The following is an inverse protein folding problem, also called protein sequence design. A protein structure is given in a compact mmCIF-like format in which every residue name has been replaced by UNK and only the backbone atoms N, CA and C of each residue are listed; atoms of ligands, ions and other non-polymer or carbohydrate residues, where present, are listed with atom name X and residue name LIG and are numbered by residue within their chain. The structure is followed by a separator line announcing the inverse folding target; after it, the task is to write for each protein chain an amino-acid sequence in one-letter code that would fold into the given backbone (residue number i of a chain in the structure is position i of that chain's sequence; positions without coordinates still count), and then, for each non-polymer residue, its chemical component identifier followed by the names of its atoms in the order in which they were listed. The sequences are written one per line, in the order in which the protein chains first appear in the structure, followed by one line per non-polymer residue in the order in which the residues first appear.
data_IF_646359874192
#
_entry.id   IF_646359874192
#
_cell.length_a   1.000
_cell.length_b   1.000
_cell.length_c   1.000
_cell.angle_alpha   90.00
_cell.angle_beta   90.00
_cell.angle_gamma   90.00
#
_symmetry.space_group_name_H-M   'P 1'
#
loop_
_entity.id
_entity.type
_entity.pdbx_description
1 polymer ?
#
# COMPACT_ATOMS: atom_id res chain seq x y z
N UNK A 1 5.22 0.17 5.04
CA UNK A 1 5.61 0.48 3.27
C UNK A 1 7.10 1.20 3.84
N UNK A 2 7.97 1.21 3.03
CA UNK A 2 9.50 1.75 2.35
C UNK A 2 9.46 2.61 1.25
N UNK A 3 10.51 3.46 1.62
CA UNK A 3 10.82 4.15 -0.05
C UNK A 3 12.21 4.22 0.15
N UNK A 4 12.94 3.50 -0.44
CA UNK A 4 14.23 3.44 -0.80
C UNK A 4 14.69 4.83 -1.57
N UNK A 5 15.53 5.59 -1.16
CA UNK A 5 16.20 6.50 -1.73
C UNK A 5 17.75 6.22 -2.16
N UNK A 6 17.82 5.47 -3.52
CA UNK A 6 19.51 5.40 -3.78
C UNK A 6 19.65 6.49 -4.91
N UNK A 7 19.58 7.75 -4.98
CA UNK A 7 19.69 9.24 -5.27
C UNK A 7 21.13 10.08 -4.25
N UNK A 8 21.61 10.64 -4.63
CA UNK A 8 22.76 11.11 -3.79
C UNK A 8 22.23 12.21 -3.49
N UNK A 9 21.08 12.61 -3.62
CA UNK A 9 20.36 13.58 -2.89
C UNK A 9 19.00 13.49 -2.09
N UNK A 10 18.44 14.48 -1.26
CA UNK A 10 16.87 13.52 -0.41
C UNK A 10 16.00 13.71 -1.65
N UNK A 11 15.08 12.98 -1.30
CA UNK A 11 14.15 12.74 -1.97
C UNK A 11 12.94 12.91 -1.15
N UNK A 12 12.01 13.94 -1.13
CA UNK A 12 10.88 14.53 -1.18
C UNK A 12 9.30 14.24 -1.37
N UNK A 13 8.98 13.07 -0.37
CA UNK A 13 7.47 12.98 -1.12
C UNK A 13 6.52 13.72 -0.82
N UNK A 14 5.24 14.08 -1.33
CA UNK A 14 3.99 14.83 -0.63
C UNK A 14 3.25 13.71 -0.23
N UNK A 15 2.04 14.12 0.09
CA UNK A 15 0.56 13.49 0.84
C UNK A 15 0.38 12.00 -0.83
N UNK A 16 0.55 10.93 -0.06
CA UNK A 16 0.33 9.43 -0.55
C UNK A 16 -0.45 9.34 -0.64
N UNK A 17 -1.32 8.49 -1.13
CA UNK A 17 -2.87 7.65 -1.86
C UNK A 17 -2.84 6.13 -1.30
N UNK A 18 -3.33 5.58 -0.31
CA UNK A 18 -3.55 4.18 -0.07
C UNK A 18 -4.91 3.86 -0.36
N UNK A 19 -5.22 2.78 -0.91
CA UNK A 19 -6.44 1.70 -1.19
C UNK A 19 -6.05 0.39 -0.49
N UNK A 20 -6.64 -0.38 -0.08
CA UNK A 20 -6.72 -1.35 0.56
C UNK A 20 -8.61 -2.15 0.22
N UNK A 21 -8.08 -2.84 -0.87
CA UNK A 21 -9.46 -3.42 -1.59
C UNK A 21 -9.66 -5.02 -1.19
N UNK A 22 -10.63 -5.62 -1.58
CA UNK A 22 -11.05 -6.86 -1.18
C UNK A 22 -11.79 -7.34 -2.44
N UNK A 23 -11.46 -8.23 -3.57
CA UNK A 23 -11.83 -8.71 -4.78
C UNK A 23 -11.89 -7.08 -5.55
N UNK A 24 -12.96 -6.19 -5.74
CA UNK A 24 -13.00 -5.40 -6.66
C UNK A 24 -13.60 -4.11 -5.81
N UNK A 25 -13.69 -4.45 -4.29
CA UNK A 25 -14.24 -3.59 -3.43
C UNK A 25 -13.54 -2.62 -2.62
N UNK A 26 -12.90 -1.67 -2.39
CA UNK A 26 -12.21 -1.06 -1.59
C UNK A 26 -13.02 -1.18 -0.12
N UNK A 27 -12.06 -1.32 0.49
CA UNK A 27 -12.30 -1.96 2.14
C UNK A 27 -12.06 -0.43 2.56
N UNK A 28 -10.93 -0.24 2.57
CA UNK A 28 -10.07 0.76 3.40
C UNK A 28 -9.16 1.68 2.57
N UNK A 29 -8.86 2.78 2.84
CA UNK A 29 -7.65 3.85 2.57
C UNK A 29 -7.45 4.87 3.32
N UNK A 30 -6.35 5.70 2.66
CA UNK A 30 -5.89 6.50 3.32
C UNK A 30 -4.62 7.41 3.14
N UNK A 31 -4.40 8.75 3.39
CA UNK A 31 -3.64 9.79 2.83
C UNK A 31 -2.51 9.53 3.90
N UNK A 32 -1.40 8.55 3.22
CA UNK A 32 -0.04 8.97 4.28
C UNK A 32 0.50 10.23 4.32
N UNK A 33 1.00 10.90 4.76
CA UNK A 33 1.56 12.18 5.17
C UNK A 33 2.58 12.44 4.24
N UNK A 34 3.18 13.48 3.75
CA UNK A 34 4.10 13.81 3.25
C UNK A 34 5.10 13.47 3.50
N UNK A 35 7.14 13.26 3.35
CA UNK A 35 7.89 12.77 4.25
C UNK A 35 9.46 13.07 3.22
N UNK A 36 10.52 12.46 3.90
CA UNK A 36 11.53 12.13 2.95
C UNK A 36 12.26 11.45 3.44
N UNK A 37 13.28 11.04 2.37
CA UNK A 37 14.50 10.19 2.66
C UNK A 37 15.48 10.69 2.23
N UNK A 38 16.43 10.52 3.14
CA UNK A 38 18.20 10.97 3.03
C UNK A 38 18.48 10.38 1.74
N UNK A 39 19.86 11.33 1.02
CA UNK A 39 20.52 10.06 0.07
C UNK A 39 21.16 8.88 0.86
N UNK A 40 20.64 8.30 0.06
CA UNK A 40 21.22 6.91 0.34
C UNK A 40 20.67 6.00 1.44
N UNK A 41 19.03 5.96 1.97
CA UNK A 41 18.31 5.99 3.16
C UNK A 41 17.39 5.70 2.84
N UNK A 42 16.71 4.99 3.29
CA UNK A 42 15.17 4.71 3.38
C UNK A 42 14.56 5.40 4.16
N UNK A 43 13.01 5.74 3.74
CA UNK A 43 12.19 6.18 4.81
C UNK A 43 11.01 4.96 5.14
N UNK A 44 10.82 5.03 6.19
CA UNK A 44 9.86 3.62 6.36
C UNK A 44 8.34 4.03 7.32
N UNK A 45 7.41 3.88 6.85
CA UNK A 45 6.15 4.40 7.98
C UNK A 45 5.63 2.90 7.99
N UNK A 46 4.46 2.67 9.19
CA UNK A 46 3.65 1.83 9.48
C UNK A 46 1.87 2.48 8.86
N UNK A 47 1.75 0.91 8.13
CA UNK A 47 0.25 1.65 8.24
C UNK A 47 -0.61 0.57 8.43
N UNK A 48 -1.34 0.91 9.19
CA UNK A 48 -2.10 0.17 10.19
C UNK A 48 -3.85 0.08 9.44
N UNK A 49 -4.17 -1.22 8.86
CA UNK A 49 -5.38 -1.26 7.47
C UNK A 49 -6.74 -2.30 8.68
N UNK A 50 -7.74 -1.69 8.72
CA UNK A 50 -9.07 -1.91 9.34
C UNK A 50 -9.53 -2.44 8.57
N UNK A 51 -10.02 -3.69 8.31
CA UNK A 51 -10.85 -4.52 7.60
C UNK A 51 -12.03 -5.14 8.11
N UNK A 52 -13.05 -4.28 7.97
CA UNK A 52 -14.90 -4.94 8.63
C UNK A 52 -15.58 -5.42 7.91
N UNK A 53 -16.32 -6.36 8.24
CA UNK A 53 -17.04 -7.24 7.53
C UNK A 53 -18.40 -5.85 7.04
N UNK A 54 -18.32 -5.11 6.27
CA UNK A 54 -19.22 -3.98 6.32
C UNK A 54 -20.03 -4.43 4.97
N UNK A 55 -21.72 -3.98 4.86
CA UNK A 55 -22.62 -4.62 4.36
C UNK A 55 -21.96 -4.11 2.82
N UNK A 56 -21.48 -3.52 2.82
CA UNK A 56 -20.93 -3.57 1.50
C UNK A 56 -20.13 -4.39 0.70
N UNK A 57 -19.26 -4.78 1.62
CA UNK A 57 -18.43 -6.13 1.00
C UNK A 57 -19.23 -7.20 1.04
N UNK A 58 -20.35 -7.85 1.93
CA UNK A 58 -21.06 -8.84 1.92
C UNK A 58 -22.21 -9.12 0.81
N UNK A 59 -22.05 -7.75 0.61
CA UNK A 59 -23.25 -7.62 -0.97
C UNK A 59 -22.08 -7.70 -2.06
N UNK A 60 -21.20 -7.52 -2.26
CA UNK A 60 -20.54 -6.73 -3.78
C UNK A 60 -19.64 -8.51 -3.88
N UNK A 61 -19.28 -9.22 -2.71
CA UNK A 61 -18.61 -10.40 -2.95
C UNK A 61 -19.66 -11.67 -2.57
N UNK A 62 -20.03 -12.47 -3.16
CA UNK A 62 -20.82 -13.58 -2.56
C UNK A 62 -19.99 -14.70 -1.97
N UNK A 63 -18.27 -14.44 -1.83
CA UNK A 63 -17.56 -15.12 -1.31
C UNK A 63 -16.93 -15.07 -0.82
N UNK A 64 -17.25 -13.40 0.12
CA UNK A 64 -16.38 -13.06 1.14
C UNK A 64 -16.42 -14.00 2.41
N UNK A 65 -18.09 -14.33 2.86
CA UNK A 65 -18.41 -15.24 3.94
C UNK A 65 -17.96 -16.32 4.05
N UNK A 66 -17.57 -16.93 2.56
CA UNK A 66 -16.77 -18.50 2.35
C UNK A 66 -15.54 -18.19 2.47
N UNK A 67 -14.58 -17.70 1.91
CA UNK A 67 -13.37 -16.79 2.47
C UNK A 67 -13.27 -17.02 3.53
N UNK A 68 -13.86 -16.10 4.55
CA UNK A 68 -13.99 -16.16 5.88
C UNK A 68 -13.76 -17.52 6.68
N UNK A 69 -14.81 -18.51 5.86
CA UNK A 69 -14.78 -20.20 6.67
C UNK A 69 -14.17 -21.01 6.58
N UNK A 70 -13.44 -20.60 5.45
CA UNK A 70 -12.16 -21.19 4.60
C UNK A 70 -10.88 -20.83 5.56
N UNK A 71 -11.13 -19.53 5.79
CA UNK A 71 -10.33 -18.77 6.53
C UNK A 71 -8.92 -18.42 5.50
N UNK A 72 -9.24 -18.34 4.29
CA UNK A 72 -8.20 -17.88 3.51
C UNK A 72 -8.93 -16.60 2.66
N UNK A 73 -8.16 -15.23 2.86
CA UNK A 73 -9.16 -14.41 2.28
C UNK A 73 -7.83 -13.96 1.23
N UNK A 74 -7.93 -13.43 -0.24
CA UNK A 74 -7.35 -12.65 -0.73
C UNK A 74 -7.59 -10.77 -0.80
N UNK A 75 -5.86 -10.39 -0.46
CA UNK A 75 -6.92 -8.96 -0.12
C UNK A 75 -5.63 -8.20 -1.34
N UNK A 76 -6.17 -7.11 -1.99
CA UNK A 76 -5.19 -6.44 -2.58
C UNK A 76 -5.13 -4.62 -1.93
N UNK A 77 -3.69 -4.29 -2.59
CA UNK A 77 -3.18 -2.82 -2.32
C UNK A 77 -2.60 -2.10 -3.28
N UNK A 78 -3.11 -1.04 -3.26
CA UNK A 78 -2.96 -0.09 -4.27
C UNK A 78 -2.17 1.28 -3.52
N UNK A 79 -1.25 1.36 -3.58
CA UNK A 79 -0.30 2.88 -3.30
C UNK A 79 0.32 3.87 -4.61
N UNK A 80 0.10 4.88 -4.35
CA UNK A 80 0.14 5.96 -4.99
C UNK A 80 0.92 7.09 -4.44
N UNK A 81 2.53 7.33 -4.92
CA UNK A 81 3.56 7.95 -3.81
C UNK A 81 3.49 9.02 -4.98
N UNK A 82 3.54 10.19 -4.57
CA UNK A 82 4.05 11.22 -5.65
C UNK A 82 5.23 12.03 -4.81
N UNK A 83 6.37 11.76 -5.84
CA UNK A 83 7.98 12.34 -5.13
C UNK A 83 8.29 13.57 -5.66
N UNK A 84 8.80 14.54 -5.47
CA UNK A 84 9.71 15.06 -5.80
C UNK A 84 10.98 15.17 -5.11
N UNK A 85 12.35 15.09 -6.09
CA UNK A 85 13.36 14.39 -6.70
C UNK A 85 13.97 15.86 -6.77
N UNK A 86 15.62 16.30 -5.79
CA UNK A 86 16.16 16.72 -6.60
C UNK A 86 17.56 16.19 -6.92
N UNK A 87 17.44 16.46 -8.42
CA UNK A 87 18.54 16.37 -9.15
C UNK A 87 20.00 17.67 -9.25
N UNK A 88 21.02 16.43 -9.28
CA UNK A 88 22.27 17.47 -8.86
C UNK A 88 21.84 18.70 -8.35
N UNK A 89 21.39 18.82 -7.18
CA UNK A 89 21.33 19.97 -6.48
C UNK A 89 20.09 21.37 -7.11
N UNK A 90 20.20 21.10 -8.55
CA UNK A 90 19.88 22.43 -9.63
C UNK A 90 18.14 22.23 -10.08
N UNK A 91 17.73 20.85 -10.38
CA UNK A 91 16.96 20.56 -10.61
C UNK A 91 16.14 19.56 -10.27
N UNK A 92 14.53 20.45 -9.92
CA UNK A 92 13.32 19.74 -9.33
C UNK A 92 12.31 19.02 -10.55
N UNK A 93 12.72 17.56 -10.00
CA UNK A 93 11.54 16.61 -11.21
C UNK A 93 10.75 16.24 -10.15
N UNK A 94 9.28 16.41 -10.34
CA UNK A 94 8.00 15.40 -9.85
C UNK A 94 8.18 14.18 -10.79
N UNK A 95 7.93 13.08 -9.46
CA UNK A 95 7.41 11.78 -10.04
C UNK A 95 6.08 11.09 -9.51
N UNK A 96 5.98 10.04 -10.50
CA UNK A 96 5.00 9.53 -9.34
C UNK A 96 5.46 7.72 -9.76
N UNK A 97 5.31 7.44 -8.22
CA UNK A 97 5.47 5.51 -8.22
C UNK A 97 3.86 5.01 -7.79
N UNK A 98 4.05 3.82 -8.14
CA UNK A 98 2.32 3.42 -8.20
C UNK A 98 3.08 1.78 -7.41
N UNK A 99 2.14 1.38 -6.67
CA UNK A 99 2.65 -0.08 -6.07
C UNK A 99 1.00 -0.90 -5.74
N UNK A 100 1.50 -1.81 -6.53
CA UNK A 100 0.16 -3.12 -6.58
C UNK A 100 0.79 -4.28 -5.74
N UNK A 101 -0.24 -4.66 -4.87
CA UNK A 101 0.41 -6.18 -3.60
C UNK A 101 -1.13 -6.94 -4.08
N UNK A 102 -0.62 -7.87 -4.35
CA UNK A 102 -1.26 -8.91 -4.24
C UNK A 102 -0.90 -10.28 -3.01
N UNK A 103 -1.95 -10.36 -1.67
CA UNK A 103 -1.70 -11.23 -0.87
C UNK A 103 -2.71 -12.09 -0.58
N UNK A 104 -2.52 -13.22 0.18
CA UNK A 104 -3.11 -14.36 0.83
C UNK A 104 -3.31 -13.99 2.16
N UNK A 105 -4.25 -13.42 3.12
CA UNK A 105 -4.01 -14.08 4.70
C UNK A 105 -4.86 -14.91 5.17
N UNK A 106 -4.23 -15.91 5.48
CA UNK A 106 -4.72 -17.09 6.41
C UNK A 106 -4.87 -16.95 7.60
N UNK A 107 -6.08 -16.62 7.73
CA UNK A 107 -6.92 -16.15 9.36
C UNK A 107 -6.94 -16.71 10.39
N UNK A 108 -6.56 -18.77 9.94
CA UNK A 108 -6.18 -19.74 10.95
C UNK A 108 -4.98 -19.78 11.71
N UNK A 109 -4.34 -19.91 10.49
CA UNK A 109 -2.84 -19.57 10.85
C UNK A 109 -1.99 -17.92 11.41
N UNK A 110 -3.05 -16.95 11.42
CA UNK A 110 -2.70 -15.35 11.58
C UNK A 110 -1.48 -15.41 10.18
N UNK A 111 -1.23 -15.76 8.97
CA UNK A 111 0.14 -15.39 8.38
C UNK A 111 -0.44 -14.72 6.97
N UNK A 112 0.58 -13.96 6.53
CA UNK A 112 0.63 -13.62 5.05
C UNK A 112 1.28 -14.47 3.78
N UNK A 113 0.46 -15.06 3.07
CA UNK A 113 0.91 -16.02 1.88
C UNK A 113 0.82 -15.04 0.63
N UNK A 114 1.53 -15.79 -0.20
CA UNK A 114 2.11 -15.28 -1.79
C UNK A 114 2.01 -13.83 -2.04
N UNK A 115 2.50 -13.02 -0.94
CA UNK A 115 2.59 -11.59 -1.05
C UNK A 115 3.36 -11.28 -2.18
N UNK A 116 3.07 -10.79 -3.28
CA UNK A 116 3.56 -9.97 -4.26
C UNK A 116 3.04 -8.88 -4.74
N UNK A 117 4.27 -7.85 -4.99
CA UNK A 117 4.15 -6.69 -5.42
C UNK A 117 4.58 -6.18 -6.33
N UNK A 118 4.22 -5.51 -7.24
CA UNK A 118 4.66 -4.51 -8.38
C UNK A 118 4.55 -3.16 -8.51
#
# INVERSE_FOLDING_TARGET
MSVDNNNFGRLRFGDSTTAVMYGNVTVDGGRIGGGRAMAREDERWNVTVEVRASGGLLRASGNFSGDLSEGLVEHRSYAKLVVRVRVMKVVHRKKSAFMNCTMHLNLRTQQIKHLRCR
#
